data_IF_698757213445
#
_entry.id   IF_698757213445
#
_cell.length_a   1.000
_cell.length_b   1.000
_cell.length_c   1.000
_cell.angle_alpha   90.00
_cell.angle_beta   90.00
_cell.angle_gamma   90.00
#
_symmetry.space_group_name_H-M   'P 1'
#
loop_
_entity.id
_entity.type
_entity.pdbx_description
1 polymer ?
#
# COMPACT_ATOMS: atom_id res chain seq x y z
N UNK A 1 -17.53 -2.06 -13.16
CA UNK A 1 -16.35 -3.04 -13.00
C UNK A 1 -16.26 -3.22 -11.38
N UNK A 2 -15.79 -4.60 -10.87
CA UNK A 2 -15.63 -4.80 -10.00
C UNK A 2 -14.38 -4.08 -9.01
N UNK A 3 -14.70 -2.88 -7.82
CA UNK A 3 -13.41 -2.85 -7.16
C UNK A 3 -12.66 -3.76 -6.39
N UNK A 4 -12.82 -4.16 -5.96
CA UNK A 4 -12.17 -5.65 -5.05
C UNK A 4 -11.84 -6.59 -5.68
N UNK A 5 -11.94 -6.62 -7.00
CA UNK A 5 -11.21 -7.62 -8.55
C UNK A 5 -10.18 -7.13 -8.48
N UNK A 6 -9.93 -5.61 -8.45
CA UNK A 6 -9.04 -4.87 -8.93
C UNK A 6 -7.93 -5.24 -7.98
N UNK A 7 -6.54 -6.64 -8.03
CA UNK A 7 -5.59 -7.21 -7.15
C UNK A 7 -4.42 -6.12 -7.30
N UNK A 8 -4.61 -4.57 -7.21
CA UNK A 8 -3.43 -3.92 -7.15
C UNK A 8 -2.95 -3.50 -5.79
N UNK A 9 -1.91 -3.62 -5.72
CA UNK A 9 -1.15 -3.52 -4.60
C UNK A 9 0.68 -3.15 -5.04
N UNK A 10 0.52 -1.85 -5.43
CA UNK A 10 1.21 -0.81 -6.01
C UNK A 10 2.46 -0.67 -5.58
N UNK A 11 3.97 -0.74 -5.78
CA UNK A 11 5.04 -0.17 -5.30
C UNK A 11 4.93 1.63 -4.89
N UNK A 12 5.97 1.80 -4.50
CA UNK A 12 6.32 3.61 -4.19
C UNK A 12 6.40 4.19 -5.79
N UNK A 13 7.40 2.83 -6.25
CA UNK A 13 7.52 3.45 -7.73
C UNK A 13 6.40 3.44 -9.19
N UNK A 14 5.59 2.36 -8.73
CA UNK A 14 4.61 2.30 -9.56
C UNK A 14 3.34 3.56 -8.88
N UNK A 15 3.37 4.11 -7.86
CA UNK A 15 2.76 4.97 -7.33
C UNK A 15 3.37 6.84 -8.33
N UNK A 16 4.40 6.50 -7.82
CA UNK A 16 5.39 7.32 -8.55
C UNK A 16 5.09 7.64 -10.33
N UNK A 17 5.21 6.37 -11.04
CA UNK A 17 5.14 6.39 -12.30
C UNK A 17 3.25 6.96 -12.40
N UNK A 18 2.59 6.49 -11.87
CA UNK A 18 0.79 6.68 -12.19
C UNK A 18 0.60 7.80 -11.82
N UNK A 19 1.08 8.41 -11.34
CA UNK A 19 1.12 9.97 -10.83
C UNK A 19 1.42 11.34 -11.51
N UNK A 20 2.50 10.44 -12.67
CA UNK A 20 2.57 11.22 -13.94
C UNK A 20 1.92 10.83 -15.26
N UNK A 21 0.67 10.60 -15.59
CA UNK A 21 -0.26 10.27 -15.97
C UNK A 21 -0.96 11.55 -16.35
N UNK A 22 -0.54 12.00 -18.14
CA UNK A 22 -1.03 13.14 -18.17
C UNK A 22 -1.99 13.08 -19.78
N UNK A 23 -3.35 13.64 -19.57
CA UNK A 23 -4.17 14.12 -20.03
C UNK A 23 -3.79 15.49 -21.43
N UNK A 24 -3.96 15.10 -22.64
CA UNK A 24 -3.96 15.80 -24.18
C UNK A 24 -4.84 16.94 -23.90
N UNK A 25 -5.48 16.80 -23.42
CA UNK A 25 -6.54 17.72 -22.71
C UNK A 25 -7.42 17.58 -21.71
N UNK A 26 -8.26 19.19 -20.84
CA UNK A 26 -8.92 18.95 -19.95
C UNK A 26 -10.20 19.90 -20.11
N UNK A 27 -11.25 19.70 -20.16
CA UNK A 27 -12.48 20.37 -19.83
C UNK A 27 -14.00 19.60 -19.26
N UNK A 28 -15.30 20.05 -19.68
CA UNK A 28 -15.62 20.07 -18.85
C UNK A 28 -16.86 18.65 -18.70
N UNK A 29 -16.33 18.26 -20.51
CA UNK A 29 -16.58 17.46 -20.79
C UNK A 29 -15.72 15.77 -20.58
N UNK A 30 -14.71 16.21 -20.71
CA UNK A 30 -13.60 15.29 -19.91
C UNK A 30 -14.14 15.11 -18.03
N UNK A 31 -14.33 16.27 -17.37
CA UNK A 31 -15.02 15.82 -15.86
C UNK A 31 -15.83 14.74 -15.62
N UNK A 32 -17.25 15.44 -16.79
CA UNK A 32 -18.36 14.52 -17.28
C UNK A 32 -18.04 12.94 -17.22
N UNK A 33 -16.63 12.56 -18.09
CA UNK A 33 -16.59 11.81 -18.57
C UNK A 33 -15.77 10.59 -16.96
N UNK A 34 -15.09 11.71 -16.53
CA UNK A 34 -14.70 10.99 -14.86
C UNK A 34 -15.77 10.29 -14.20
N UNK A 35 -16.15 11.25 -14.05
CA UNK A 35 -17.67 11.32 -12.95
C UNK A 35 -18.91 9.82 -13.80
N UNK A 36 -19.14 9.90 -15.09
CA UNK A 36 -19.82 8.59 -15.35
C UNK A 36 -18.70 7.01 -15.14
N UNK A 37 -17.33 7.51 -15.39
CA UNK A 37 -16.69 6.25 -15.22
C UNK A 37 -16.81 5.44 -13.85
N UNK A 38 -16.73 6.82 -12.98
CA UNK A 38 -16.72 6.21 -11.19
C UNK A 38 -18.13 5.28 -11.23
N UNK A 39 -19.26 6.21 -11.85
CA UNK A 39 -20.62 5.71 -11.32
C UNK A 39 -20.74 4.69 -12.22
N UNK A 40 -19.64 4.09 -12.97
CA UNK A 40 -19.72 2.30 -13.54
C UNK A 40 -19.18 1.58 -12.90
N UNK A 41 -18.89 1.78 -11.98
CA UNK A 41 -18.48 0.66 -11.00
C UNK A 41 -19.43 0.41 -9.60
N UNK A 42 -19.36 -1.42 -9.35
CA UNK A 42 -20.11 -1.62 -8.78
C UNK A 42 -19.36 -1.62 -7.23
N UNK A 43 -19.64 -0.58 -6.46
CA UNK A 43 -19.34 -0.34 -4.65
C UNK A 43 -19.98 -1.16 -3.80
N UNK A 44 -20.16 -2.60 -4.21
CA UNK A 44 -20.88 -3.53 -3.29
C UNK A 44 -21.89 -3.10 -1.68
N UNK A 45 -22.50 -2.15 -2.63
CA UNK A 45 -23.03 -1.80 -1.15
C UNK A 45 -22.75 -0.30 -0.08
N UNK A 46 -21.33 -0.01 -0.86
CA UNK A 46 -20.81 1.34 -0.10
C UNK A 46 -21.41 2.39 -0.31
N UNK A 47 -21.73 3.29 0.23
CA UNK A 47 -21.85 4.59 -0.03
C UNK A 47 -20.99 5.50 -0.07
N UNK A 48 -20.01 6.62 -1.52
CA UNK A 48 -19.29 6.69 -1.73
C UNK A 48 -19.81 8.54 -2.19
N UNK A 49 -18.82 9.64 -1.55
CA UNK A 49 -18.68 10.85 -2.50
C UNK A 49 -17.18 11.03 -3.61
N UNK A 50 -17.65 11.84 -4.52
CA UNK A 50 -16.67 12.33 -5.52
C UNK A 50 -16.83 13.27 -6.19
N UNK A 51 -15.86 13.94 -6.58
CA UNK A 51 -15.68 15.75 -6.82
C UNK A 51 -14.80 15.74 -7.87
N UNK A 52 -14.74 16.47 -9.29
CA UNK A 52 -13.80 16.74 -9.85
C UNK A 52 -13.12 18.01 -10.26
N UNK A 53 -12.56 18.66 -9.29
CA UNK A 53 -11.98 20.21 -8.73
C UNK A 53 -11.16 20.36 -8.88
N UNK A 54 -10.81 21.91 -10.14
CA UNK A 54 -9.82 22.71 -10.41
C UNK A 54 -9.00 23.22 -8.90
N UNK A 55 -8.08 23.13 -8.96
CA UNK A 55 -7.54 24.01 -7.80
C UNK A 55 -7.30 25.57 -7.90
N UNK A 56 -8.09 25.98 -8.66
CA UNK A 56 -8.74 27.47 -8.54
C UNK A 56 -10.13 27.09 -7.50
N UNK A 57 -10.32 26.13 -7.33
CA UNK A 57 -11.71 26.19 -6.28
C UNK A 57 -12.90 25.33 -7.08
N UNK A 58 -12.87 25.66 -8.80
CA UNK A 58 -14.51 25.31 -9.42
C UNK A 58 -14.30 24.22 -9.71
N UNK A 59 -15.27 23.15 -9.10
CA UNK A 59 -16.05 21.92 -9.45
C UNK A 59 -16.86 21.58 -10.51
N UNK A 60 -16.46 21.12 -11.21
CA UNK A 60 -16.57 20.66 -12.82
C UNK A 60 -17.54 19.65 -12.36
N UNK A 61 -17.64 18.38 -11.84
CA UNK A 61 -18.83 17.03 -11.23
C UNK A 61 -18.54 17.25 -10.18
N UNK A 62 -19.69 16.63 -9.56
CA UNK A 62 -19.22 16.01 -8.30
C UNK A 62 -20.77 15.04 -8.08
N UNK A 63 -20.78 14.05 -7.10
CA UNK A 63 -22.21 13.34 -7.01
C UNK A 63 -21.37 12.01 -5.38
N UNK A 64 -23.02 12.04 -5.22
CA UNK A 64 -22.94 10.99 -3.81
C UNK A 64 -23.57 9.62 -4.23
N UNK A 65 -23.03 8.17 -4.00
CA UNK A 65 -23.66 7.19 -4.65
C UNK A 65 -23.92 6.46 -3.52
N UNK A 66 -25.18 6.02 -2.78
CA UNK A 66 -25.61 5.28 -1.74
C UNK A 66 -25.52 5.76 -0.44
N UNK A 67 -25.53 5.51 0.55
CA UNK A 67 -25.50 6.16 1.84
C UNK A 67 -24.03 7.05 2.09
N UNK A 68 -24.03 8.58 2.01
CA UNK A 68 -22.96 8.55 3.00
C UNK A 68 -23.36 9.68 4.11
N UNK A 69 -22.29 10.08 4.89
CA UNK A 69 -22.43 11.31 6.37
C UNK A 69 -21.22 12.37 5.59
N UNK A 70 -21.61 13.48 6.26
CA UNK A 70 -20.62 14.86 6.33
C UNK A 70 -19.51 14.42 6.46
N UNK A 71 -19.07 13.50 7.37
CA UNK A 71 -17.71 13.23 7.32
C UNK A 71 -16.91 12.99 6.33
N UNK A 72 -17.74 12.21 5.49
CA UNK A 72 -17.17 11.43 3.54
C UNK A 72 -16.96 13.06 3.05
N UNK A 73 -17.08 13.98 3.66
CA UNK A 73 -16.62 15.18 2.47
C UNK A 73 -15.37 15.86 3.16
N UNK A 74 -15.48 15.98 4.78
CA UNK A 74 -14.39 15.96 5.39
C UNK A 74 -12.85 15.22 4.80
N UNK A 75 -13.25 14.17 5.00
CA UNK A 75 -11.78 13.32 4.27
C UNK A 75 -11.93 13.37 2.84
N UNK A 76 -12.97 13.75 2.01
CA UNK A 76 -12.58 14.02 0.34
C UNK A 76 -11.53 15.47 0.31
N UNK A 77 -11.86 16.62 0.67
CA UNK A 77 -11.28 17.81 1.20
C UNK A 77 -10.20 17.48 1.72
N UNK A 78 -9.93 16.89 2.43
CA UNK A 78 -8.53 17.13 3.11
C UNK A 78 -7.67 16.22 2.15
N UNK A 79 -8.25 15.28 1.45
CA UNK A 79 -7.02 14.14 0.98
C UNK A 79 -6.93 15.48 -0.77
N UNK A 80 -8.14 15.88 -1.32
CA UNK A 80 -7.63 16.98 -2.13
C UNK A 80 -6.50 18.10 -1.70
N UNK A 81 -6.65 18.70 -0.61
CA UNK A 81 -5.83 19.50 -0.10
C UNK A 81 -4.45 19.38 -0.41
N UNK A 82 -3.99 17.67 0.20
CA UNK A 82 -3.08 17.27 -0.09
C UNK A 82 -2.55 17.25 -1.52
N UNK A 83 -3.19 16.84 -2.37
CA UNK A 83 -3.04 16.79 -3.75
C UNK A 83 -2.69 18.70 -5.10
N UNK A 84 -3.51 19.12 -3.84
CA UNK A 84 -3.20 20.85 -3.95
C UNK A 84 -1.86 21.37 -3.97
N UNK A 85 -1.30 20.86 -2.45
CA UNK A 85 0.15 21.56 -1.87
C UNK A 85 0.78 20.90 -2.17
N UNK A 86 0.70 19.15 -2.69
CA UNK A 86 1.96 18.60 -3.07
C UNK A 86 2.04 18.08 -4.23
N UNK A 87 1.07 18.54 -5.05
CA UNK A 87 1.10 17.97 -6.91
C UNK A 87 1.38 16.57 -6.97
N UNK A 88 0.59 15.53 -6.28
CA UNK A 88 0.73 14.37 -5.86
C UNK A 88 -0.22 13.73 -5.21
N UNK A 89 -1.15 12.43 -6.07
CA UNK A 89 -2.41 11.59 -5.02
C UNK A 89 -1.79 11.46 -3.75
N UNK A 90 -2.89 11.63 -2.70
CA UNK A 90 -3.07 11.30 -1.58
C UNK A 90 -2.21 10.14 -0.97
N UNK A 91 -2.83 9.34 -1.74
CA UNK A 91 -2.64 8.03 -1.64
C UNK A 91 -0.73 7.95 -1.74
N UNK A 92 -0.11 8.26 -3.04
CA UNK A 92 1.62 8.79 -2.96
C UNK A 92 1.96 9.16 -1.74
N UNK A 93 1.39 10.50 -1.22
CA UNK A 93 1.82 11.10 -0.04
C UNK A 93 2.20 10.37 1.19
N UNK A 94 0.95 9.90 1.62
CA UNK A 94 0.51 9.13 2.52
C UNK A 94 1.92 7.66 3.06
N UNK A 95 1.60 6.68 1.37
CA UNK A 95 3.12 5.65 1.39
C UNK A 95 4.23 6.05 1.91
N UNK A 96 4.71 7.38 0.96
CA UNK A 96 5.78 7.79 1.16
C UNK A 96 6.48 8.49 2.78
N UNK A 97 5.23 9.17 3.38
CA UNK A 97 5.60 9.36 4.57
C UNK A 97 5.66 8.18 5.67
N UNK A 98 4.75 7.20 5.91
CA UNK A 98 5.01 5.83 5.91
C UNK A 98 6.59 5.38 6.08
N UNK A 99 6.81 5.02 4.68
CA UNK A 99 8.04 5.08 4.24
C UNK A 99 9.12 5.62 4.71
N UNK A 100 8.84 6.81 4.94
CA UNK A 100 9.96 7.77 5.70
C UNK A 100 9.99 7.67 7.02
N UNK A 101 9.08 7.67 7.77
CA UNK A 101 8.86 7.57 9.54
C UNK A 101 8.59 6.33 9.94
N UNK A 102 8.40 5.35 9.19
CA UNK A 102 7.95 3.82 9.50
C UNK A 102 8.78 2.41 8.83
N UNK A 103 9.83 3.23 8.33
CA UNK A 103 11.05 2.64 7.91
C UNK A 103 11.23 1.51 9.17
N UNK A 104 10.64 0.62 9.13
CA UNK A 104 11.55 -0.62 9.78
C UNK A 104 13.19 -0.55 8.71
N UNK A 105 14.04 -0.08 10.08
CA UNK A 105 15.88 0.12 9.31
C UNK A 105 15.86 -1.28 8.96
N UNK A 106 16.86 -1.13 7.54
CA UNK A 106 17.20 -2.67 6.83
C UNK A 106 17.90 -3.22 8.15
N UNK A 107 17.15 -4.61 8.72
CA UNK A 107 17.48 -5.37 9.95
C UNK A 107 19.15 -6.39 9.01
N UNK A 108 20.09 -6.07 9.35
CA UNK A 108 21.43 -6.24 9.02
C UNK A 108 21.31 -7.40 10.04
N UNK A 109 21.66 -8.89 9.72
CA UNK A 109 21.54 -9.96 10.72
C UNK A 109 22.87 -9.67 11.13
N UNK A 110 23.42 -9.63 12.62
CA UNK A 110 25.00 -10.02 13.21
C UNK A 110 25.93 -10.77 12.23
N UNK A 111 26.85 -10.54 12.42
CA UNK A 111 27.74 -11.45 11.32
C UNK A 111 28.15 -12.50 11.75
N UNK A 112 27.71 -12.88 13.19
CA UNK A 112 27.44 -14.33 14.10
C UNK A 112 26.53 -15.58 13.40
N UNK A 113 25.13 -14.46 12.33
CA UNK A 113 24.22 -15.36 12.23
C UNK A 113 24.33 -15.37 10.39
N UNK A 114 24.81 -14.09 10.27
CA UNK A 114 25.35 -14.95 8.80
C UNK A 114 26.47 -15.66 8.27
N UNK A 115 27.10 -15.82 10.05
CA UNK A 115 28.03 -16.90 10.01
C UNK A 115 27.40 -18.49 9.40
N UNK A 116 26.09 -18.62 10.53
CA UNK A 116 24.90 -19.68 10.13
C UNK A 116 24.50 -19.72 9.30
N UNK A 117 24.41 -18.54 8.49
CA UNK A 117 23.33 -18.85 7.26
C UNK A 117 24.80 -19.29 6.10
N UNK A 118 25.84 -18.33 6.10
CA UNK A 118 27.06 -19.05 5.29
C UNK A 118 27.36 -20.57 5.71
N UNK A 119 27.45 -21.17 7.07
CA UNK A 119 28.17 -22.76 7.26
C UNK A 119 26.32 -23.44 6.50
N UNK A 120 25.82 -23.08 6.24
CA UNK A 120 24.43 -23.72 5.81
C UNK A 120 23.64 -23.32 3.97
N UNK A 121 24.26 -22.40 3.90
CA UNK A 121 23.89 -22.14 2.71
C UNK A 121 24.82 -21.28 1.89
N UNK A 122 25.35 -21.77 0.44
CA UNK A 122 26.15 -20.85 -0.66
C UNK A 122 26.04 -19.34 -0.70
N UNK A 123 24.65 -18.89 -0.25
CA UNK A 123 24.31 -17.83 -1.01
C UNK A 123 23.35 -17.22 0.13
N UNK A 124 24.42 -16.31 0.95
CA UNK A 124 23.78 -15.51 2.25
C UNK A 124 22.70 -14.57 2.84
N UNK A 125 22.99 -13.68 1.42
CA UNK A 125 22.66 -12.72 1.07
C UNK A 125 21.21 -12.65 0.48
N UNK A 126 21.21 -13.26 -0.09
CA UNK A 126 19.16 -13.59 -0.69
C UNK A 126 18.66 -14.52 0.42
N UNK A 127 19.36 -15.31 0.94
CA UNK A 127 18.63 -15.37 2.14
C UNK A 127 18.16 -14.51 3.49
N UNK A 128 19.04 -13.75 3.90
CA UNK A 128 18.68 -12.58 4.32
C UNK A 128 17.59 -11.87 3.91
N UNK A 129 17.47 -11.39 2.71
CA UNK A 129 16.31 -10.52 2.06
C UNK A 129 15.13 -11.24 2.27
N UNK A 130 15.21 -12.81 1.91
CA UNK A 130 13.55 -13.29 2.17
C UNK A 130 13.24 -13.55 3.71
N UNK A 131 14.61 -13.61 4.60
CA UNK A 131 14.39 -14.10 6.13
C UNK A 131 13.67 -12.34 6.64
N UNK A 132 14.11 -11.19 5.70
CA UNK A 132 13.76 -9.43 5.96
C UNK A 132 12.69 -9.65 5.12
N UNK A 133 11.98 -10.11 4.69
CA UNK A 133 10.62 -9.90 3.67
C UNK A 133 9.56 -10.80 4.73
N UNK A 134 10.53 -12.24 5.05
CA UNK A 134 8.91 -12.30 6.08
C UNK A 134 8.51 -12.08 7.24
N UNK A 135 9.33 -11.27 7.80
CA UNK A 135 9.06 -10.29 9.48
C UNK A 135 7.54 -10.07 9.45
N UNK A 136 7.42 -11.27 10.32
CA UNK A 136 5.37 -11.19 10.51
C UNK A 136 5.60 -11.25 12.08
N UNK A 137 5.30 -9.97 12.43
CA UNK A 137 5.13 -9.43 13.86
C UNK A 137 3.91 -9.97 14.20
N UNK A 138 3.62 -10.76 15.48
CA UNK A 138 2.64 -11.27 16.35
C UNK A 138 1.80 -10.29 17.20
N UNK A 139 0.67 -9.81 16.31
CA UNK A 139 0.21 -9.36 17.08
C UNK A 139 -1.01 -9.71 18.01
N UNK A 140 -0.51 -10.57 18.80
CA UNK A 140 -1.61 -11.01 20.26
C UNK A 140 -0.60 -11.67 20.75
N UNK A 141 0.26 -12.69 20.75
CA UNK A 141 0.72 -13.65 21.32
C UNK A 141 0.37 -15.18 20.61
N UNK A 142 -0.55 -14.94 19.86
CA UNK A 142 -1.01 -16.17 19.57
C UNK A 142 -0.78 -16.43 17.99
N UNK A 143 -0.12 -15.79 17.10
CA UNK A 143 0.40 -16.34 15.35
C UNK A 143 1.40 -17.21 15.73
N UNK A 144 0.31 -18.38 15.12
CA UNK A 144 1.09 -19.85 14.71
C UNK A 144 1.42 -19.63 13.42
N UNK A 145 2.60 -19.39 12.92
CA UNK A 145 2.91 -19.62 11.69
C UNK A 145 3.25 -21.03 11.02
N UNK A 146 2.56 -22.16 10.30
CA UNK A 146 2.76 -23.43 10.00
C UNK A 146 4.15 -23.23 9.32
N UNK A 147 5.24 -24.41 9.92
CA UNK A 147 6.36 -24.59 9.44
C UNK A 147 6.53 -24.91 8.24
N UNK A 148 5.44 -25.67 7.85
CA UNK A 148 5.18 -26.50 6.31
C UNK A 148 4.79 -25.32 5.46
N UNK A 149 3.76 -24.51 5.61
CA UNK A 149 3.20 -22.69 4.65
C UNK A 149 4.88 -22.19 4.79
N UNK A 150 5.56 -21.80 6.17
CA UNK A 150 6.87 -21.22 5.68
C UNK A 150 8.38 -21.62 4.59
N UNK A 151 8.31 -23.08 4.70
CA UNK A 151 8.98 -24.01 4.26
C UNK A 151 8.55 -24.34 2.62
N UNK A 152 7.59 -24.46 2.29
CA UNK A 152 6.93 -24.20 0.81
C UNK A 152 6.96 -22.52 0.15
N UNK A 153 6.56 -21.64 1.34
CA UNK A 153 7.05 -20.14 0.67
C UNK A 153 9.06 -19.93 0.17
N UNK A 154 9.61 -20.53 1.03
CA UNK A 154 10.83 -20.59 0.93
C UNK A 154 11.73 -21.13 -0.31
N UNK A 155 10.72 -22.10 -0.36
CA UNK A 155 11.12 -23.25 -1.36
C UNK A 155 10.58 -22.51 -2.55
N UNK A 156 9.66 -21.85 -2.99
CA UNK A 156 9.19 -20.83 -3.85
C UNK A 156 9.99 -20.01 -4.08
N UNK A 157 10.55 -18.99 -3.42
CA UNK A 157 11.21 -17.74 -3.40
C UNK A 157 12.64 -18.55 -3.93
N UNK A 158 13.46 -19.49 -3.37
CA UNK A 158 14.44 -20.11 -3.95
C UNK A 158 14.51 -20.77 -5.22
N UNK A 159 13.82 -21.38 -5.70
CA UNK A 159 13.40 -22.33 -7.02
C UNK A 159 13.41 -21.19 -7.70
N UNK A 160 12.97 -19.92 -8.07
CA UNK A 160 12.74 -18.80 -8.56
C UNK A 160 14.48 -18.30 -9.27
N UNK A 161 15.34 -18.54 -7.97
CA UNK A 161 16.57 -18.40 -8.72
C UNK A 161 17.56 -19.10 -8.75
N UNK A 162 17.09 -20.48 -9.07
CA UNK A 162 18.36 -21.68 -9.02
C UNK A 162 18.61 -22.07 -7.64
N UNK A 163 19.09 -21.58 -6.98
CA UNK A 163 20.09 -22.05 -6.21
C UNK A 163 19.55 -23.22 -5.36
N UNK A 164 20.52 -24.04 -4.40
CA UNK A 164 20.10 -24.73 -3.71
C UNK A 164 19.09 -24.71 -2.53
N UNK A 165 18.17 -24.94 -2.45
CA UNK A 165 17.37 -25.00 -1.31
C UNK A 165 17.07 -25.93 -0.16
N UNK A 166 17.61 -25.10 0.86
CA UNK A 166 17.42 -25.48 2.07
C UNK A 166 16.30 -26.56 2.76
N UNK A 167 16.85 -27.85 3.11
CA UNK A 167 15.57 -28.99 3.58
C UNK A 167 14.95 -27.83 4.61
N UNK A 168 13.92 -28.44 5.26
CA UNK A 168 12.84 -28.29 6.29
C UNK A 168 13.90 -28.05 7.57
N UNK A 169 14.71 -28.76 7.78
CA UNK A 169 15.59 -28.90 9.31
C UNK A 169 16.53 -27.86 9.19
N UNK A 170 16.81 -27.42 7.96
CA UNK A 170 18.19 -26.33 8.09
C UNK A 170 17.69 -25.01 7.90
N UNK A 171 15.88 -25.29 7.42
CA UNK A 171 15.39 -23.84 7.61
C UNK A 171 15.06 -23.53 9.16
N UNK A 172 14.71 -24.40 9.75
CA UNK A 172 14.19 -25.09 11.84
C UNK A 172 15.49 -24.51 12.40
N UNK A 173 16.90 -25.02 11.85
CA UNK A 173 18.01 -24.36 12.40
C UNK A 173 18.47 -23.70 12.94
N UNK A 174 18.16 -22.57 11.24
CA UNK A 174 18.26 -21.26 10.81
C UNK A 174 17.41 -20.60 11.58
N UNK A 175 16.28 -20.54 11.69
CA UNK A 175 15.54 -19.76 12.28
C UNK A 175 15.53 -19.79 13.82
N UNK A 176 15.59 -21.24 14.37
CA UNK A 176 16.43 -21.47 15.96
C UNK A 176 17.80 -20.58 16.15
N UNK A 177 18.60 -20.64 15.49
CA UNK A 177 19.50 -19.99 15.94
C UNK A 177 19.68 -18.09 15.23
N UNK A 178 19.06 -17.52 14.32
CA UNK A 178 18.94 -16.35 13.70
C UNK A 178 17.46 -15.89 15.07
N UNK A 179 16.69 -16.36 15.72
CA UNK A 179 14.85 -15.59 16.14
C UNK A 179 15.31 -16.96 17.56
N UNK A 180 16.09 -16.56 18.55
CA UNK A 180 16.21 -17.70 19.49
C UNK A 180 14.83 -17.63 20.56
N UNK A 181 14.04 -16.42 20.28
CA UNK A 181 12.97 -16.30 21.20
C UNK A 181 11.95 -17.49 20.70
N UNK A 182 12.39 -17.46 19.23
CA UNK A 182 10.93 -18.44 18.22
C UNK A 182 10.84 -20.03 19.09
N UNK A 183 10.14 -20.47 18.90
CA UNK A 183 9.33 -21.23 19.62
C UNK A 183 8.99 -22.46 18.41
N UNK A 184 9.29 -23.48 17.93
CA UNK A 184 8.58 -24.53 17.78
C UNK A 184 7.77 -25.70 18.62
N UNK A 185 6.15 -25.72 17.85
CA UNK A 185 5.21 -26.41 19.12
C UNK A 185 4.60 -27.29 18.11
N UNK A 186 3.84 -28.35 18.76
CA UNK A 186 2.42 -29.02 17.83
C UNK A 186 1.05 -27.89 17.76
N UNK A 187 0.84 -27.57 16.34
CA UNK A 187 -0.35 -26.60 16.36
C UNK A 187 -1.61 -27.29 16.51
N UNK A 188 -2.96 -26.85 16.25
CA UNK A 188 -3.95 -27.27 16.72
C UNK A 188 -4.21 -28.32 15.90
N UNK A 189 -3.69 -28.18 14.55
CA UNK A 189 -4.12 -29.44 13.84
C UNK A 189 -3.12 -30.67 13.14
N UNK A 190 -2.32 -30.65 14.25
CA UNK A 190 -1.20 -31.41 14.71
C UNK A 190 -0.14 -31.05 13.38
N UNK A 191 0.15 -30.11 12.81
CA UNK A 191 1.30 -29.41 12.57
C UNK A 191 2.35 -28.74 13.04
N UNK A 192 3.67 -28.51 13.16
CA UNK A 192 4.26 -27.93 13.69
C UNK A 192 4.29 -26.90 12.97
N UNK A 193 4.15 -25.90 14.24
CA UNK A 193 4.02 -24.25 14.01
C UNK A 193 5.30 -23.48 14.71
N UNK A 194 5.37 -22.44 14.18
CA UNK A 194 6.15 -21.51 14.52
C UNK A 194 5.58 -20.25 15.45
N UNK A 195 5.93 -19.89 16.79
CA UNK A 195 5.65 -19.02 17.24
C UNK A 195 6.92 -18.42 17.61
N UNK A 196 6.43 -16.70 17.86
CA UNK A 196 6.82 -15.97 19.05
C UNK A 196 8.69 -15.41 17.89
N UNK A 197 8.32 -15.48 16.72
CA UNK A 197 8.93 -14.76 15.23
C UNK A 197 9.50 -13.25 15.73
N UNK A 198 10.13 -12.83 16.12
CA UNK A 198 10.51 -11.34 16.87
C UNK A 198 11.66 -11.11 15.79
N UNK A 199 11.81 -9.51 15.74
CA UNK A 199 13.06 -8.73 15.64
C UNK A 199 13.30 -7.91 17.34
N UNK A 200 14.53 -8.30 17.60
CA UNK A 200 14.44 -8.22 18.92
C UNK A 200 14.85 -6.51 19.33
N UNK A 201 14.29 -5.67 18.09
CA UNK A 201 14.22 -4.62 18.21
C UNK A 201 12.85 -3.82 17.05
N UNK A 202 11.62 -4.46 16.96
CA UNK A 202 10.34 -4.19 15.88
C UNK A 202 9.25 -3.72 17.16
N UNK A 203 9.42 -2.65 17.76
CA UNK A 203 7.85 -2.20 17.51
C UNK A 203 7.48 -2.34 16.09
N UNK A 204 6.11 -2.89 16.17
CA UNK A 204 5.27 -2.37 15.03
C UNK A 204 5.36 -2.91 13.80
N UNK A 205 4.32 -3.72 13.27
CA UNK A 205 3.69 -3.69 12.09
C UNK A 205 2.22 -3.30 12.34
N UNK A 206 2.60 -1.63 12.93
CA UNK A 206 1.20 -0.75 12.95
C UNK A 206 0.36 -0.80 11.40
N UNK A 207 -0.80 -1.28 11.18
CA UNK A 207 -1.34 -0.41 10.32
C UNK A 207 -1.34 0.88 10.70
N UNK A 208 -0.51 1.46 10.42
CA UNK A 208 0.28 2.81 10.30
C UNK A 208 -0.69 3.60 9.65
N UNK A 209 -1.62 4.25 9.77
CA UNK A 209 -2.68 5.03 8.97
C UNK A 209 -1.82 6.33 8.78
N UNK A 210 -2.08 6.55 7.00
CA UNK A 210 -1.00 7.65 7.35
C UNK A 210 -1.32 8.81 7.16
N UNK A 211 -2.76 9.33 7.43
CA UNK A 211 -3.47 10.22 8.23
C UNK A 211 -2.53 10.30 9.32
N UNK A 212 -2.77 9.68 10.30
CA UNK A 212 -2.28 9.44 11.66
C UNK A 212 -0.68 10.11 11.64
N UNK A 213 0.40 9.58 10.37
CA UNK A 213 1.24 9.52 10.68
C UNK A 213 1.75 11.36 9.71
N UNK A 214 1.22 11.53 9.35
CA UNK A 214 0.65 12.88 9.10
C UNK A 214 0.57 13.79 9.74
N UNK A 215 -0.29 13.24 10.70
CA UNK A 215 -0.66 14.49 12.07
C UNK A 215 0.51 14.36 12.94
N UNK A 216 1.09 13.26 13.15
CA UNK A 216 2.38 12.80 14.39
C UNK A 216 3.52 13.99 13.63
N UNK A 217 4.14 13.87 11.85
CA UNK A 217 5.05 14.27 12.16
C UNK A 217 5.36 15.41 10.74
N UNK A 218 4.19 16.06 10.51
CA UNK A 218 3.94 17.41 9.64
C UNK A 218 3.46 18.48 10.46
N UNK A 219 2.90 19.44 10.08
CA UNK A 219 2.17 20.67 10.43
C UNK A 219 0.75 20.11 9.60
N UNK A 220 0.50 19.51 8.95
CA UNK A 220 -1.11 19.27 8.50
C UNK A 220 -1.30 18.36 8.85
N UNK A 221 -2.71 19.06 9.51
CA UNK A 221 -3.77 18.26 10.69
C UNK A 221 -4.99 18.12 9.83
N UNK A 222 -5.56 16.94 10.02
CA UNK A 222 -7.17 16.51 9.84
C UNK A 222 -8.15 16.78 10.80
N UNK A 223 -9.15 17.88 9.72
CA UNK A 223 -9.78 18.07 8.67
C UNK A 223 -9.48 18.56 7.20
N UNK A 224 -8.31 19.42 7.77
CA UNK A 224 -7.55 20.26 6.72
C UNK A 224 -7.06 19.16 5.58
N UNK A 225 -6.21 18.19 6.20
CA UNK A 225 -5.49 17.58 5.08
C UNK A 225 -5.63 16.16 5.81
N UNK A 226 -5.47 15.29 4.56
CA UNK A 226 -5.77 13.64 5.05
C UNK A 226 -4.90 13.22 3.98
N UNK A 227 -4.09 12.60 4.39
CA UNK A 227 -2.98 11.32 3.59
C UNK A 227 -3.34 10.11 3.13
N UNK A 228 -4.73 10.19 3.57
CA UNK A 228 -5.47 8.54 3.08
C UNK A 228 -5.80 8.87 1.70
N UNK A 229 -5.29 7.57 0.97
CA UNK A 229 -5.75 7.44 -0.93
C UNK A 229 -7.25 8.25 -0.95
N UNK A 230 -7.36 8.41 -2.33
CA UNK A 230 -8.57 9.08 -2.62
C UNK A 230 -8.82 10.56 -3.78
N UNK A 231 -7.72 10.84 -3.80
CA UNK A 231 -7.17 11.95 -4.58
C UNK A 231 -6.02 11.98 -5.35
N UNK A 232 -6.75 11.93 -6.74
CA UNK A 232 -5.66 11.28 -7.96
C UNK A 232 -5.32 12.92 -8.69
N UNK A 233 -4.34 13.67 -8.95
CA UNK A 233 -4.07 14.72 -9.93
C UNK A 233 -4.32 14.76 -11.49
N UNK A 234 -5.10 15.61 -11.95
CA UNK A 234 -5.16 15.86 -13.10
C UNK A 234 -4.00 16.48 -13.32
N UNK A 235 -3.15 16.03 -14.69
CA UNK A 235 -2.05 16.75 -15.01
C UNK A 235 -2.72 16.58 -16.73
N UNK A 236 -2.15 17.76 -17.23
CA UNK A 236 -2.01 18.12 -18.90
C UNK A 236 -0.68 17.95 -19.41
N UNK A 237 -0.94 17.26 -20.81
CA UNK A 237 1.17 17.37 -21.11
C UNK A 237 1.29 18.99 -21.10
N UNK A 238 2.78 19.10 -21.20
CA UNK A 238 2.98 20.59 -21.81
C UNK A 238 2.61 21.65 -20.54
N UNK A 239 2.25 21.25 -19.35
CA UNK A 239 1.63 22.36 -18.28
C UNK A 239 2.23 21.49 -17.18
N UNK A 240 3.46 22.43 -16.46
CA UNK A 240 4.23 22.18 -15.49
C UNK A 240 3.87 21.39 -14.33
N UNK A 241 2.26 21.62 -14.23
CA UNK A 241 1.88 20.60 -12.88
C UNK A 241 0.35 19.89 -12.73
N UNK A 242 -0.13 19.65 -11.97
CA UNK A 242 -1.52 19.47 -11.89
C UNK A 242 -2.68 20.55 -11.97
N UNK A 243 -3.70 20.75 -12.88
CA UNK A 243 -4.46 21.59 -12.74
C UNK A 243 -5.33 21.83 -11.58
N UNK A 244 -6.05 20.50 -11.14
CA UNK A 244 -7.24 19.97 -10.43
C UNK A 244 -6.89 18.74 -9.62
N UNK A 245 -7.50 17.70 -9.25
CA UNK A 245 -7.67 16.24 -8.81
C UNK A 245 -9.06 15.64 -8.85
N UNK A 246 -9.04 14.57 -9.03
CA UNK A 246 -10.18 13.71 -8.66
C UNK A 246 -10.62 13.38 -7.28
N UNK A 247 -10.91 13.27 -6.79
CA UNK A 247 -11.37 13.22 -5.30
C UNK A 247 -12.71 12.24 -4.76
N UNK A 248 -12.51 11.17 -4.43
CA UNK A 248 -13.19 9.61 -3.69
C UNK A 248 -13.10 9.48 -2.13
N UNK A 249 -14.07 9.94 -1.48
CA UNK A 249 -14.44 9.53 -0.16
C UNK A 249 -15.38 7.95 0.43
N UNK A 250 -14.95 7.45 1.26
CA UNK A 250 -16.28 6.28 1.37
C UNK A 250 -16.34 4.91 1.00
N UNK A 251 -14.91 4.45 0.10
CA UNK A 251 -14.96 2.89 0.25
C UNK A 251 -14.45 2.52 1.93
N UNK A 252 -13.96 1.04 2.00
CA UNK A 252 -13.13 0.68 3.37
C UNK A 252 -11.95 1.01 3.23
N UNK A 253 -11.11 1.36 2.88
CA UNK A 253 -10.03 1.45 2.55
C UNK A 253 -9.47 2.32 1.06
N UNK A 254 -8.66 3.40 2.02
CA UNK A 254 -8.39 4.83 1.38
C UNK A 254 -7.48 3.84 -0.14
N UNK A 255 -6.81 3.16 -0.48
CA UNK A 255 -6.39 2.53 -1.27
C UNK A 255 -7.59 2.11 -2.52
N UNK A 256 -8.89 1.49 -2.10
CA UNK A 256 -9.76 1.01 -2.92
C UNK A 256 -10.79 2.84 -3.09
N UNK A 257 -10.30 3.80 -2.99
CA UNK A 257 -10.72 4.97 -3.21
C UNK A 257 -9.49 5.35 -4.36
N UNK A 258 -7.84 5.63 -3.69
CA UNK A 258 -7.38 6.23 -4.84
C UNK A 258 -7.58 5.10 -6.17
N UNK A 259 -7.64 3.75 -6.18
CA UNK A 259 -7.79 2.56 -7.35
C UNK A 259 -8.92 3.45 -8.56
N UNK A 260 -10.27 3.61 -7.44
CA UNK A 260 -11.37 4.11 -8.96
C UNK A 260 -10.98 5.76 -9.32
N UNK A 261 -9.98 6.55 -8.18
CA UNK A 261 -9.98 8.08 -8.93
C UNK A 261 -8.84 7.76 -10.30
N UNK A 262 -7.77 6.62 -10.14
CA UNK A 262 -6.33 6.37 -10.43
C UNK A 262 -7.13 6.38 -11.88
N UNK A 263 -8.31 4.96 -12.05
CA UNK A 263 -8.92 4.37 -13.08
C UNK A 263 -9.73 5.42 -13.95
N UNK A 264 -10.16 6.31 -13.79
CA UNK A 264 -10.81 7.38 -14.25
C UNK A 264 -10.22 8.12 -14.72
N UNK A 265 -8.93 8.55 -14.10
CA UNK A 265 -7.80 9.36 -14.95
C UNK A 265 -6.93 8.28 -16.22
N UNK A 266 -6.69 7.06 -15.83
CA UNK A 266 -6.56 6.29 -16.71
C UNK A 266 -7.51 5.93 -18.13
N UNK A 267 -8.42 5.36 -18.00
CA UNK A 267 -9.37 5.40 -18.97
C UNK A 267 -9.66 6.90 -19.21
N UNK A 268 -9.60 7.89 -19.08
CA UNK A 268 -9.77 9.31 -19.84
C UNK A 268 -8.57 9.27 -20.66
N UNK A 269 -7.39 8.99 -20.13
CA UNK A 269 -5.40 9.36 -20.91
C UNK A 269 -6.34 8.35 -22.26
N UNK A 270 -6.66 7.06 -21.86
CA UNK A 270 -6.73 5.93 -23.37
C UNK A 270 -7.70 6.72 -24.33
N UNK A 271 -9.17 7.32 -23.68
CA UNK A 271 -9.83 7.86 -24.89
C UNK A 271 -9.26 8.91 -25.42
N UNK A 272 -8.11 9.69 -24.59
CA UNK A 272 -7.74 10.99 -25.32
C UNK A 272 -6.38 10.54 -26.39
N UNK A 273 -5.79 9.54 -26.56
CA UNK A 273 -4.99 8.92 -27.28
C UNK A 273 -5.41 7.57 -28.24
N UNK A 274 -6.68 7.84 -28.62
CA UNK A 274 -6.92 7.10 -29.67
C UNK A 274 -7.23 7.86 -30.81
#
# INVERSE_FOLDING_TARGET
>A
MNVKQQQYNPTLAQLKADDKIALNKFDSVDAWFIADTIRSFNFEGSGIVFAVRLFNGIELASGVLGEVTPANYDWLNGKLAISKKYHQSSYLYGQALIAKHHAVGRYTLPDGEIGVIRGINSEPARSTEYLNALLCEDLNGDSAVPLTEFVEAYQQFMNFTGVKVMTRKELQDLISAVFPSVVFEDGPTGRVVMRNLRIKESQEKMKVKATNTMNAFTENKFPSFSADGGSFPINIKGVAGPIGAVSISGLPSGLLDHIVARAAIVELAKVQTR
#
